data_IF_865441107836
#
_entry.id   IF_865441107836
#
_cell.length_a   1.000
_cell.length_b   1.000
_cell.length_c   1.000
_cell.angle_alpha   90.00
_cell.angle_beta   90.00
_cell.angle_gamma   90.00
#
_symmetry.space_group_name_H-M   'P 1'
#
loop_
_entity.id
_entity.type
_entity.pdbx_description
1 polymer ?
#
# COMPACT_ATOMS: atom_id res chain seq x y z
N UNK A 1 -16.65 -20.16 3.77
CA UNK A 1 -15.24 -19.76 3.44
C UNK A 1 -14.81 -18.46 2.78
N UNK A 2 -14.91 -18.98 1.52
CA UNK A 2 -14.52 -17.91 0.26
C UNK A 2 -15.37 -16.31 0.99
N UNK A 3 -16.44 -15.66 1.44
CA UNK A 3 -17.00 -14.68 1.61
C UNK A 3 -16.03 -13.89 2.96
N UNK A 4 -15.53 -15.04 3.79
CA UNK A 4 -15.07 -14.53 4.42
C UNK A 4 -13.77 -13.85 4.71
N UNK A 5 -12.54 -14.49 4.03
CA UNK A 5 -11.45 -14.42 3.54
C UNK A 5 -11.36 -13.24 2.17
N UNK A 6 -12.38 -13.44 1.60
CA UNK A 6 -12.62 -11.99 0.32
C UNK A 6 -12.73 -10.90 1.75
N UNK A 7 -13.79 -10.63 2.61
CA UNK A 7 -13.88 -9.29 3.72
C UNK A 7 -12.39 -9.25 3.95
N UNK A 8 -11.82 -9.71 4.24
CA UNK A 8 -10.45 -9.88 5.14
C UNK A 8 -9.38 -8.87 4.29
N UNK A 9 -9.71 -9.78 2.87
CA UNK A 9 -8.49 -9.19 1.96
C UNK A 9 -9.03 -7.66 1.59
N UNK A 10 -9.95 -7.13 1.77
CA UNK A 10 -10.66 -5.94 1.43
C UNK A 10 -10.26 -4.80 2.39
N UNK A 11 -10.59 -5.46 3.38
CA UNK A 11 -10.72 -5.00 4.96
C UNK A 11 -8.42 -4.44 4.80
N UNK A 12 -7.64 -5.97 4.83
CA UNK A 12 -6.73 -5.25 4.76
C UNK A 12 -6.30 -4.25 3.46
N UNK A 13 -6.41 -4.29 2.56
CA UNK A 13 -6.24 -3.11 1.38
C UNK A 13 -6.79 -1.86 1.39
N UNK A 14 -8.17 -1.84 2.48
CA UNK A 14 -8.71 -0.06 2.79
C UNK A 14 -8.00 0.09 3.63
N UNK A 15 -7.76 -0.36 5.05
CA UNK A 15 -6.84 -0.34 6.21
C UNK A 15 -5.24 0.35 5.18
N UNK A 16 -4.61 -0.44 4.53
CA UNK A 16 -3.63 0.05 3.72
C UNK A 16 -3.52 1.11 2.94
N UNK A 17 -4.89 1.45 2.38
CA UNK A 17 -5.14 2.80 1.00
C UNK A 17 -5.24 3.84 2.13
N UNK A 18 -6.52 3.46 3.09
CA UNK A 18 -6.21 4.55 4.40
C UNK A 18 -5.20 5.03 4.75
N UNK A 19 -4.47 4.02 5.28
CA UNK A 19 -2.73 4.32 6.19
C UNK A 19 -1.99 5.18 4.94
N UNK A 20 -2.04 5.06 3.68
CA UNK A 20 -1.02 5.52 2.60
C UNK A 20 -1.86 7.05 2.49
N UNK A 21 -2.83 7.32 2.36
CA UNK A 21 -3.50 8.47 2.54
C UNK A 21 -3.11 9.42 3.64
N UNK A 22 -3.42 8.95 4.98
CA UNK A 22 -2.98 9.50 6.09
C UNK A 22 -0.92 9.97 5.92
N UNK A 23 -0.47 9.14 5.49
CA UNK A 23 0.40 9.37 5.16
C UNK A 23 0.82 10.51 4.52
N UNK A 24 0.67 10.58 3.32
CA UNK A 24 0.31 11.65 2.57
C UNK A 24 -0.01 12.92 2.81
N UNK A 25 -1.40 12.57 3.80
CA UNK A 25 -1.56 14.13 3.98
C UNK A 25 -0.94 14.17 5.65
N UNK A 26 -0.17 13.85 6.27
CA UNK A 26 0.89 14.27 7.21
C UNK A 26 1.78 14.80 6.65
N UNK A 27 2.50 15.02 5.33
CA UNK A 27 3.70 15.11 4.48
C UNK A 27 3.03 16.31 3.96
N UNK A 28 1.81 16.19 3.23
CA UNK A 28 1.19 17.84 2.98
C UNK A 28 0.63 18.53 4.33
N UNK A 29 0.32 18.13 5.35
CA UNK A 29 0.37 19.60 6.51
C UNK A 29 1.89 19.29 7.03
N UNK A 30 2.87 19.24 7.22
CA UNK A 30 3.93 19.55 7.28
C UNK A 30 4.40 20.48 6.52
N UNK A 31 4.26 20.55 5.12
CA UNK A 31 4.76 21.46 3.83
C UNK A 31 3.73 22.72 3.90
N UNK A 32 2.93 22.29 4.45
CA UNK A 32 2.06 23.79 4.53
C UNK A 32 2.07 24.23 5.98
N UNK A 33 2.72 23.70 6.93
CA UNK A 33 2.96 24.27 8.27
C UNK A 33 4.15 24.81 8.36
N UNK A 34 5.21 24.95 7.37
CA UNK A 34 6.49 25.05 7.19
C UNK A 34 6.32 26.60 5.65
N UNK A 35 4.85 26.39 5.30
CA UNK A 35 4.86 27.51 4.06
C UNK A 35 5.33 27.14 2.79
N UNK A 36 5.98 26.08 2.59
CA UNK A 36 6.09 25.75 1.12
C UNK A 36 4.67 25.53 0.47
N UNK A 37 3.55 25.33 0.69
CA UNK A 37 2.00 25.42 0.23
C UNK A 37 1.99 23.87 -0.54
N UNK A 38 1.59 23.90 -1.73
CA UNK A 38 1.09 22.59 -2.92
C UNK A 38 1.94 22.72 -3.55
N UNK A 39 2.91 23.40 -4.32
CA UNK A 39 3.81 23.34 -4.98
C UNK A 39 5.09 22.13 -4.92
N UNK A 40 5.34 22.18 -3.59
CA UNK A 40 6.65 21.60 -2.90
C UNK A 40 6.15 20.52 -2.74
N UNK A 41 4.99 19.52 -3.47
CA UNK A 41 4.75 17.99 -3.11
C UNK A 41 5.39 17.25 -4.31
N UNK A 42 5.59 17.95 -5.48
CA UNK A 42 6.45 16.74 -6.70
C UNK A 42 7.85 17.04 -6.34
N UNK A 43 8.41 17.61 -5.11
CA UNK A 43 9.64 17.58 -4.28
C UNK A 43 9.83 16.70 -3.54
N UNK A 44 8.89 17.01 -2.76
CA UNK A 44 8.59 15.80 -1.36
C UNK A 44 8.89 14.25 -2.00
N UNK A 45 7.82 14.04 -3.27
CA UNK A 45 7.57 13.34 -3.95
C UNK A 45 8.68 12.76 -4.04
N UNK A 46 9.63 13.27 -4.80
CA UNK A 46 10.91 12.94 -5.24
C UNK A 46 11.89 12.78 -4.41
N UNK A 47 11.42 13.19 -2.80
CA UNK A 47 12.44 12.66 -2.43
C UNK A 47 12.05 11.59 -0.95
N UNK A 48 10.32 10.97 -1.12
CA UNK A 48 10.19 9.73 -0.93
C UNK A 48 10.50 8.44 -1.30
N UNK A 49 10.75 8.89 -3.16
CA UNK A 49 11.61 7.51 -3.95
C UNK A 49 12.71 9.02 -4.44
N UNK A 50 13.63 8.62 -4.22
CA UNK A 50 14.89 9.51 -4.90
C UNK A 50 15.15 9.03 -6.27
N UNK A 51 15.75 7.78 -5.95
CA UNK A 51 16.70 7.20 -7.40
C UNK A 51 15.57 6.38 -8.30
N UNK A 52 15.94 6.09 -9.76
CA UNK A 52 15.14 5.05 -10.07
C UNK A 52 15.26 3.48 -9.86
N UNK A 53 16.34 2.91 -8.81
CA UNK A 53 16.54 1.84 -7.81
C UNK A 53 15.66 1.74 -7.04
N UNK A 54 15.48 2.58 -5.88
CA UNK A 54 14.09 2.67 -4.50
C UNK A 54 12.67 2.85 -5.38
N UNK A 55 12.36 3.78 -6.31
CA UNK A 55 11.17 3.56 -7.17
C UNK A 55 11.14 2.23 -8.08
N UNK A 56 12.03 1.39 -8.23
CA UNK A 56 11.53 -0.16 -8.74
C UNK A 56 11.75 -0.74 -7.81
N UNK A 57 12.13 -1.01 -6.98
CA UNK A 57 12.26 -1.88 -5.18
C UNK A 57 11.25 -1.66 -4.70
N UNK A 58 10.35 -0.40 -5.06
CA UNK A 58 9.28 -0.21 -3.75
C UNK A 58 7.74 -0.97 -5.01
N UNK A 59 7.97 -0.23 -5.92
CA UNK A 59 7.12 -1.72 -6.79
C UNK A 59 7.66 -2.54 -7.08
N UNK A 60 8.46 -3.23 -6.92
CA UNK A 60 8.88 -5.00 -6.79
C UNK A 60 8.21 -5.28 -5.27
N UNK A 61 8.44 -4.59 -4.49
CA UNK A 61 7.33 -5.18 -3.16
C UNK A 61 6.42 -4.73 -3.02
N UNK A 62 5.74 -3.59 -3.43
CA UNK A 62 4.12 -4.01 -3.49
C UNK A 62 3.46 -5.06 -4.81
N UNK A 63 4.61 -5.51 -5.84
CA UNK A 63 3.66 -6.97 -6.41
C UNK A 63 4.00 -7.83 -5.66
N UNK A 64 4.98 -8.33 -5.14
CA UNK A 64 5.17 -9.08 -4.18
C UNK A 64 4.08 -9.32 -2.33
N UNK A 65 3.82 -8.14 -2.14
CA UNK A 65 2.70 -8.02 -1.67
C UNK A 65 1.42 -8.24 -2.26
N UNK A 66 1.10 -7.86 -3.63
CA UNK A 66 -0.10 -8.08 -4.36
C UNK A 66 -0.38 -9.36 -4.74
N UNK A 67 0.60 -9.76 -5.56
CA UNK A 67 0.55 -10.80 -6.51
C UNK A 67 -0.12 -12.29 -5.74
N UNK A 68 0.78 -12.39 -4.42
CA UNK A 68 0.32 -13.89 -4.28
C UNK A 68 -1.63 -13.70 -3.41
N UNK A 69 -1.73 -12.57 -3.13
CA UNK A 69 -3.73 -12.08 -2.76
C UNK A 69 -4.04 -12.73 -4.00
N UNK A 70 -3.46 -11.90 -5.09
CA UNK A 70 -4.44 -11.85 -6.32
C UNK A 70 -4.94 -13.22 -7.13
N UNK A 71 -3.30 -14.07 -7.27
CA UNK A 71 -3.79 -15.58 -7.40
C UNK A 71 -4.17 -16.34 -6.80
N UNK A 72 -4.59 -15.85 -5.01
CA UNK A 72 -5.19 -17.09 -4.11
C UNK A 72 -7.31 -16.45 -4.86
N UNK A 73 -6.94 -15.19 -4.86
CA UNK A 73 -8.46 -14.82 -5.25
C UNK A 73 -8.93 -15.35 -6.48
N UNK A 74 -8.36 -15.41 -7.24
CA UNK A 74 -9.02 -15.87 -8.80
C UNK A 74 -8.74 -17.62 -8.99
N UNK A 75 -7.79 -17.71 -8.13
CA UNK A 75 -7.95 -18.86 -8.13
C UNK A 75 -9.36 -20.17 -7.19
N UNK A 76 -9.35 -19.21 -6.47
CA UNK A 76 -10.51 -19.78 -5.43
C UNK A 76 -10.26 -20.47 -4.26
N UNK A 77 -9.05 -20.61 -4.16
CA UNK A 77 -8.10 -21.81 -3.25
C UNK A 77 -7.49 -20.91 -2.23
N UNK A 78 -8.41 -20.51 -1.12
CA UNK A 78 -7.57 -19.97 0.20
C UNK A 78 -7.19 -21.26 0.39
N UNK A 79 -5.80 -21.81 0.91
CA UNK A 79 -5.52 -22.41 1.96
C UNK A 79 -6.12 -21.93 3.18
N UNK A 80 -7.31 -22.61 3.74
CA UNK A 80 -7.51 -22.46 4.85
C UNK A 80 -6.57 -22.45 5.90
N UNK A 81 -6.57 -21.35 7.22
CA UNK A 81 -5.53 -21.54 8.36
C UNK A 81 -6.02 -23.14 8.98
N UNK A 82 -5.82 -23.87 8.41
CA UNK A 82 -5.61 -25.22 8.72
C UNK A 82 -4.27 -25.84 8.65
N UNK A 83 -3.34 -25.42 8.44
CA UNK A 83 -1.80 -25.22 9.09
C UNK A 83 -1.56 -24.91 10.79
N UNK A 84 -2.98 -24.48 11.11
CA UNK A 84 -2.59 -23.87 12.76
C UNK A 84 -3.60 -25.02 13.38
N UNK A 85 -3.34 -26.14 12.91
CA UNK A 85 -3.65 -27.52 13.99
C UNK A 85 -2.56 -28.26 14.07
#
# INVERSE_FOLDING_TARGET
MKKKARKLLLRKYAILLLLSVLCLLYLFLGDWLFGYGLHNIPKVMNYLLYTTSEKVAAGLMLLCLILPDLLLWIKGGYPGRGAER
#
